data_IF_058218350284
#
_entry.id   IF_058218350284
#
_cell.length_a   1.000
_cell.length_b   1.000
_cell.length_c   1.000
_cell.angle_alpha   90.00
_cell.angle_beta   90.00
_cell.angle_gamma   90.00
#
_symmetry.space_group_name_H-M   'P 1'
#
loop_
_entity.id
_entity.type
_entity.pdbx_description
1 polymer ?
#
# COMPACT_ATOMS: atom_id res chain seq x y z
N UNK A 1 3.49 24.10 -19.11
CA UNK A 1 3.17 23.39 -18.02
C UNK A 1 4.38 22.21 -17.65
N UNK A 2 5.17 23.10 -16.69
CA UNK A 2 6.40 22.31 -16.08
C UNK A 2 6.12 20.75 -15.93
N UNK A 3 6.04 19.60 -16.40
CA UNK A 3 6.29 18.13 -16.14
C UNK A 3 7.20 18.13 -14.15
N UNK A 4 6.02 18.29 -13.39
CA UNK A 4 7.44 17.48 -12.30
C UNK A 4 8.23 16.42 -12.28
N UNK A 5 9.05 16.24 -12.15
CA UNK A 5 10.06 15.30 -11.69
C UNK A 5 9.25 13.84 -11.41
N UNK A 6 8.90 13.11 -12.30
CA UNK A 6 8.14 11.82 -12.11
C UNK A 6 9.20 10.81 -11.38
N UNK A 7 9.89 10.82 -10.42
CA UNK A 7 10.79 10.25 -9.49
C UNK A 7 10.10 9.32 -8.41
N UNK A 8 8.98 8.73 -8.98
CA UNK A 8 8.09 7.79 -8.31
C UNK A 8 8.64 7.02 -7.89
N UNK A 9 10.04 6.30 -6.84
CA UNK A 9 10.57 5.12 -6.47
C UNK A 9 10.81 5.93 -4.85
N UNK A 10 9.83 5.55 -4.20
CA UNK A 10 10.26 5.24 -2.73
C UNK A 10 9.92 3.91 -2.26
N UNK A 11 9.52 2.55 -2.70
CA UNK A 11 9.25 1.70 -2.29
C UNK A 11 10.40 0.66 -3.19
N UNK A 12 11.34 -0.13 -2.24
CA UNK A 12 11.95 -1.00 -3.16
C UNK A 12 12.25 -2.33 -2.32
N UNK A 13 11.30 -3.39 -2.72
CA UNK A 13 11.28 -4.83 -2.65
C UNK A 13 12.25 -6.14 -3.13
N UNK A 14 12.86 -6.27 -2.26
CA UNK A 14 13.88 -7.30 -2.64
C UNK A 14 13.44 -8.65 -3.05
N UNK A 15 14.25 -9.07 -3.84
CA UNK A 15 13.76 -10.37 -4.37
C UNK A 15 13.76 -11.90 -3.69
N UNK A 16 12.81 -12.08 -3.30
CA UNK A 16 12.74 -13.63 -2.48
C UNK A 16 12.42 -13.31 -0.84
N UNK A 17 11.93 -11.63 -0.58
CA UNK A 17 11.65 -11.29 0.68
C UNK A 17 10.10 -11.18 0.76
N UNK A 18 9.75 -11.73 1.86
CA UNK A 18 8.29 -11.18 2.12
C UNK A 18 8.10 -9.77 2.73
N UNK A 19 7.01 -9.34 2.37
CA UNK A 19 6.47 -7.85 3.28
C UNK A 19 5.46 -7.82 3.35
N UNK A 20 4.80 -6.88 4.53
CA UNK A 20 3.61 -7.27 5.03
C UNK A 20 3.22 -5.71 4.86
N UNK A 21 2.51 -5.10 4.41
CA UNK A 21 1.93 -3.80 3.49
C UNK A 21 0.94 -3.72 4.49
N UNK A 22 0.45 -2.36 4.89
CA UNK A 22 -0.34 -1.40 5.39
C UNK A 22 -0.87 -0.70 4.75
N UNK A 23 -2.60 -0.96 3.91
CA UNK A 23 -3.05 0.19 2.92
C UNK A 23 -4.04 0.94 4.29
N UNK A 24 -4.00 2.52 4.55
CA UNK A 24 -4.30 2.93 5.52
C UNK A 24 -5.24 4.41 4.31
N UNK A 25 -6.52 4.10 4.30
CA UNK A 25 -7.34 5.12 3.86
C UNK A 25 -8.02 6.40 4.69
N UNK A 26 -7.65 7.40 4.37
CA UNK A 26 -8.21 8.89 5.05
C UNK A 26 -9.72 9.52 4.71
N UNK A 27 -9.65 9.07 3.18
CA UNK A 27 -10.68 9.49 2.66
C UNK A 27 -12.22 8.80 2.95
N UNK A 28 -13.06 9.20 2.87
CA UNK A 28 -14.75 8.77 2.80
C UNK A 28 -15.31 7.86 2.01
N UNK A 29 -14.07 7.41 0.86
CA UNK A 29 -14.33 6.56 -0.17
C UNK A 29 -13.52 5.35 -0.14
N UNK A 30 -14.10 4.54 -1.15
CA UNK A 30 -13.33 3.18 -1.34
C UNK A 30 -11.97 3.74 -2.50
N UNK A 31 -10.76 2.91 -2.26
CA UNK A 31 -10.08 2.97 -3.42
C UNK A 31 -9.62 1.12 -3.79
N UNK A 32 -10.10 0.50 -4.50
CA UNK A 32 -9.15 -0.29 -5.21
C UNK A 32 -7.82 -0.25 -5.55
N UNK A 33 -6.69 -1.11 -4.22
CA UNK A 33 -5.37 -1.04 -4.50
C UNK A 33 -5.09 -1.76 -5.27
N UNK A 34 -4.46 -2.40 -6.41
CA UNK A 34 -3.87 -3.07 -7.03
C UNK A 34 -1.99 -2.82 -6.66
N UNK A 35 -1.85 -4.14 -6.73
CA UNK A 35 -0.05 -4.11 -6.43
C UNK A 35 0.38 -5.34 -7.62
N UNK A 36 1.19 -5.05 -8.76
CA UNK A 36 1.88 -5.33 -9.50
C UNK A 36 2.38 -6.94 -8.99
N UNK A 37 2.73 -7.86 -9.79
CA UNK A 37 3.48 -8.88 -9.69
C UNK A 37 4.00 -9.79 -9.09
N UNK A 38 3.17 -9.75 -7.80
CA UNK A 38 3.34 -10.68 -6.96
C UNK A 38 1.73 -11.31 -5.92
N UNK A 39 1.37 -12.19 -5.87
CA UNK A 39 0.28 -12.12 -5.50
C UNK A 39 0.12 -12.22 -3.67
N UNK A 40 -0.78 -11.42 -3.11
CA UNK A 40 -0.49 -11.39 -1.83
C UNK A 40 -2.01 -11.79 -0.98
N UNK A 41 -2.00 -12.19 0.14
CA UNK A 41 -2.76 -13.02 1.05
C UNK A 41 -3.46 -11.35 2.18
N UNK A 42 -4.76 -11.27 2.01
CA UNK A 42 -5.36 -10.77 2.91
C UNK A 42 -4.64 -11.01 4.85
N UNK A 43 -4.22 -10.13 5.70
CA UNK A 43 -3.82 -11.05 6.92
C UNK A 43 -5.30 -10.35 7.64
N UNK A 44 -6.07 -8.97 7.50
CA UNK A 44 -6.71 -8.54 8.50
C UNK A 44 -7.35 -7.28 8.06
N UNK A 45 -8.21 -6.78 8.38
CA UNK A 45 -8.77 -5.88 8.42
C UNK A 45 -9.16 -5.18 9.88
N UNK A 46 -8.52 -3.62 10.01
CA UNK A 46 -8.88 -3.13 11.49
C UNK A 46 -9.86 -1.79 11.04
N UNK A 47 -10.91 -1.30 12.37
CA UNK A 47 -11.22 -0.24 12.08
C UNK A 47 -10.72 1.25 12.60
N UNK A 48 -10.43 2.38 12.56
CA UNK A 48 -9.62 3.36 13.02
C UNK A 48 -10.82 4.65 12.94
N UNK A 49 -10.67 5.19 13.97
CA UNK A 49 -10.81 6.61 14.36
C UNK A 49 -10.22 7.62 13.60
N UNK A 50 -10.72 7.84 12.42
CA UNK A 50 -9.53 9.40 11.69
C UNK A 50 -10.36 10.41 11.72
N UNK A 51 -11.44 10.54 12.42
CA UNK A 51 -11.58 11.98 12.76
C UNK A 51 -10.50 12.92 13.08
N UNK A 52 -9.40 12.44 13.81
CA UNK A 52 -8.30 13.52 13.77
C UNK A 52 -7.47 13.87 12.63
N UNK A 53 -7.86 13.35 11.25
CA UNK A 53 -7.46 13.82 10.23
C UNK A 53 -7.79 15.47 9.32
N UNK A 54 -7.37 16.40 9.41
CA UNK A 54 -7.55 17.10 8.79
C UNK A 54 -6.92 17.51 7.18
N UNK A 55 -7.79 17.02 6.41
CA UNK A 55 -7.54 17.43 4.67
C UNK A 55 -7.36 18.52 4.30
N UNK A 56 -7.74 19.95 4.92
CA UNK A 56 -7.37 21.36 4.56
C UNK A 56 -5.81 21.86 5.15
N UNK A 57 -5.31 21.13 6.49
CA UNK A 57 -4.28 21.03 6.82
C UNK A 57 -3.05 20.30 6.20
N UNK A 58 -3.76 19.15 5.71
CA UNK A 58 -2.47 17.93 5.18
C UNK A 58 -2.00 17.14 6.09
N UNK A 59 -2.91 16.99 7.13
CA UNK A 59 -1.95 16.39 8.25
C UNK A 59 -3.27 16.51 9.25
N UNK A 60 -2.70 15.74 10.67
CA UNK A 60 -3.47 15.46 11.66
C UNK A 60 -3.47 16.43 12.75
N UNK A 61 -4.50 17.08 12.91
CA UNK A 61 -4.91 17.05 14.58
C UNK A 61 -4.82 16.19 15.96
N UNK A 62 -5.19 15.49 15.83
CA UNK A 62 -5.46 14.14 16.73
C UNK A 62 -4.51 13.05 16.17
N UNK A 63 -3.82 12.07 16.67
CA UNK A 63 -3.42 10.88 16.50
C UNK A 63 -4.89 10.16 15.54
N UNK A 64 -4.25 9.69 14.38
CA UNK A 64 -5.25 8.20 14.06
C UNK A 64 -5.73 6.87 15.28
N UNK A 65 -6.62 6.83 15.64
CA UNK A 65 -6.45 5.49 16.41
C UNK A 65 -7.17 4.35 16.12
N UNK A 66 -6.53 3.37 16.33
CA UNK A 66 -6.92 1.66 16.51
C UNK A 66 -8.47 1.73 16.94
N UNK A 67 -9.14 1.11 16.65
CA UNK A 67 -10.83 1.15 17.44
C UNK A 67 -10.77 -0.49 17.62
N UNK A 68 -9.92 -1.39 18.66
CA UNK A 68 -10.07 -2.66 18.77
C UNK A 68 -11.57 -3.44 19.07
N UNK A 69 -12.83 -2.37 19.63
CA UNK A 69 -13.66 -2.59 20.10
C UNK A 69 -14.32 -3.19 18.87
N UNK A 70 -14.17 -2.82 17.14
CA UNK A 70 -14.70 -2.48 16.54
C UNK A 70 -14.21 -4.13 15.43
N UNK A 71 -14.77 -5.26 15.05
CA UNK A 71 -13.90 -6.15 14.37
C UNK A 71 -14.33 -6.48 13.25
N UNK A 72 -13.57 -6.29 12.29
CA UNK A 72 -13.96 -6.87 10.98
C UNK A 72 -13.71 -7.98 10.44
N UNK A 73 -14.42 -8.87 10.12
CA UNK A 73 -13.84 -10.11 9.43
C UNK A 73 -13.62 -10.03 8.39
N UNK A 74 -12.71 -11.04 7.19
CA UNK A 74 -12.54 -11.17 6.42
C UNK A 74 -13.60 -11.72 5.53
N UNK A 75 -14.26 -10.99 4.57
CA UNK A 75 -15.07 -11.88 3.50
C UNK A 75 -14.54 -13.46 3.14
N UNK A 76 -15.33 -14.14 2.78
CA UNK A 76 -14.96 -15.58 2.40
C UNK A 76 -14.56 -15.35 0.79
N UNK A 77 -14.60 -14.30 0.16
CA UNK A 77 -13.85 -14.11 -0.85
C UNK A 77 -12.92 -13.24 -1.03
N UNK A 78 -12.52 -13.43 0.33
CA UNK A 78 -10.94 -12.49 0.81
C UNK A 78 -9.97 -13.24 0.96
N UNK A 79 -9.97 -14.41 1.42
CA UNK A 79 -9.39 -15.51 1.99
C UNK A 79 -8.25 -15.66 1.60
N UNK A 80 -8.01 -15.91 0.30
CA UNK A 80 -7.38 -16.26 -0.63
C UNK A 80 -6.23 -15.48 -1.39
N UNK A 81 -5.25 -15.65 -2.39
CA UNK A 81 -4.62 -14.81 -3.15
C UNK A 81 -5.21 -13.71 -3.70
N UNK A 82 -4.73 -12.37 -3.96
CA UNK A 82 -5.56 -11.47 -4.65
C UNK A 82 -4.78 -10.33 -5.30
N UNK A 83 -4.74 -9.58 -5.98
CA UNK A 83 -4.07 -8.69 -6.84
C UNK A 83 -4.56 -7.29 -6.53
N UNK A 84 -5.93 -7.27 -5.81
CA UNK A 84 -6.53 -6.07 -5.80
C UNK A 84 -7.73 -6.06 -4.62
N UNK A 85 -7.39 -4.72 -3.77
CA UNK A 85 -7.96 -4.80 -2.53
C UNK A 85 -8.90 -3.43 -2.36
N UNK A 86 -10.21 -4.14 -1.72
CA UNK A 86 -10.87 -2.82 -1.38
C UNK A 86 -10.44 -2.37 -0.52
N UNK A 87 -9.81 -0.84 -0.28
CA UNK A 87 -9.65 -0.31 1.15
C UNK A 87 -10.36 0.85 1.00
N UNK A 88 -11.51 1.03 2.22
CA UNK A 88 -12.50 1.72 2.60
C UNK A 88 -12.10 2.96 3.67
N UNK A 89 -12.37 4.11 3.75
CA UNK A 89 -11.65 5.02 4.56
C UNK A 89 -11.93 4.56 6.02
N UNK A 90 -11.27 4.84 7.00
CA UNK A 90 -11.11 4.47 8.21
C UNK A 90 -10.73 2.84 8.45
N UNK A 91 -10.83 2.25 7.57
CA UNK A 91 -10.50 0.11 7.78
C UNK A 91 -9.37 0.31 6.87
N UNK A 92 -8.12 0.41 7.59
CA UNK A 92 -7.15 0.05 7.01
C UNK A 92 -6.94 -1.65 7.24
N UNK A 93 -6.02 -2.28 6.42
CA UNK A 93 -5.91 -3.95 5.71
C UNK A 93 -4.55 -3.46 5.60
N UNK A 94 -4.40 -5.56 5.64
CA UNK A 94 -3.02 -5.71 6.17
C UNK A 94 -2.44 -6.80 5.06
N UNK A 95 -1.76 -6.88 4.18
CA UNK A 95 -1.39 -7.70 3.12
C UNK A 95 -0.15 -8.56 3.24
N UNK A 96 -0.13 -9.57 2.96
CA UNK A 96 1.44 -10.19 2.89
C UNK A 96 1.69 -10.66 1.31
N UNK A 97 2.74 -10.50 0.76
CA UNK A 97 3.12 -10.62 -0.02
C UNK A 97 4.78 -11.42 -0.54
N UNK A 98 5.24 -12.28 -1.33
CA UNK A 98 6.45 -12.62 -1.30
C UNK A 98 7.01 -12.20 -3.17
N UNK A 99 8.09 -11.78 -3.00
CA UNK A 99 8.68 -10.87 -4.33
C UNK A 99 9.11 -12.06 -5.01
N UNK A 100 8.28 -13.02 -5.90
CA UNK A 100 8.84 -13.81 -6.63
C UNK A 100 8.36 -13.06 -8.17
N UNK A 101 8.94 -13.90 -9.05
CA UNK A 101 8.72 -13.67 -10.64
C UNK A 101 10.35 -12.65 -11.19
N UNK A 102 9.27 -11.64 -12.25
CA UNK A 102 10.52 -10.95 -12.97
C UNK A 102 11.17 -10.42 -12.44
N UNK A 103 12.61 -9.45 -12.33
CA UNK A 103 13.37 -8.63 -11.39
C UNK A 103 13.11 -7.09 -12.89
N UNK A 104 12.76 -6.25 -11.99
CA UNK A 104 13.03 -4.88 -13.31
C UNK A 104 14.83 -4.99 -13.49
N UNK A 105 15.16 -4.39 -14.61
CA UNK A 105 16.20 -4.82 -15.23
C UNK A 105 16.90 -3.01 -14.82
N UNK A 106 18.24 -3.16 -13.97
CA UNK A 106 18.71 -1.75 -13.55
C UNK A 106 18.72 -1.08 -15.05
N UNK A 107 18.60 0.32 -15.08
CA UNK A 107 18.91 0.84 -16.23
C UNK A 107 20.11 0.81 -16.27
N UNK A 108 20.73 0.73 -17.43
CA UNK A 108 22.57 0.60 -17.88
C UNK A 108 22.50 2.42 -17.75
N UNK A 109 23.52 2.73 -17.08
CA UNK A 109 24.15 3.79 -17.21
C UNK A 109 24.66 4.35 -18.29
N UNK A 110 24.35 5.02 -19.17
CA UNK A 110 24.98 5.72 -20.63
C UNK A 110 26.51 6.53 -20.47
N UNK A 111 27.24 6.17 -20.73
CA UNK A 111 28.93 6.61 -20.35
C UNK A 111 29.91 6.15 -19.29
N UNK A 112 30.70 5.80 -19.26
CA UNK A 112 31.95 6.65 -20.10
C UNK A 112 32.97 5.60 -21.22
N UNK A 113 33.51 5.77 -22.12
CA UNK A 113 34.17 4.77 -22.78
C UNK A 113 35.59 5.77 -21.71
N UNK A 114 35.97 4.98 -21.50
CA UNK A 114 37.23 5.57 -20.76
C UNK A 114 38.22 5.32 -21.96
N UNK A 115 39.43 6.30 -22.26
CA UNK A 115 40.79 6.10 -23.03
C UNK A 115 41.48 4.85 -23.47
#
# INVERSE_FOLDING_TARGET
MSEYPNDHQTTQWRYHDHEQWSFLDLAPIVHPMHIHLADFQLLGRDAHDVSGFDPAAGGTRAPIRHDAGTAIPLAPNEQGYKDVFRVPGGQPLRVMGLRRGARRRPRRAHGLSRP
#
